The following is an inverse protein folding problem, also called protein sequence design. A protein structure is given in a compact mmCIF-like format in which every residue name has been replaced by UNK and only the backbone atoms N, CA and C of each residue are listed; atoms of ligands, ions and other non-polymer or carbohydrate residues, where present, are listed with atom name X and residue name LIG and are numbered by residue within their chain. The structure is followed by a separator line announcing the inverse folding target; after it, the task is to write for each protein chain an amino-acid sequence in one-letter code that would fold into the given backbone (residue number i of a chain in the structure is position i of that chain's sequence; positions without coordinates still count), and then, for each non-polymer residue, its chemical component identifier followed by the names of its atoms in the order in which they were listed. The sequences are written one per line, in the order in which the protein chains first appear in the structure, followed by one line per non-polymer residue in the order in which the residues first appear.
data_IF_146423327979
#
_entry.id   IF_146423327979
#
_cell.length_a   1.000
_cell.length_b   1.000
_cell.length_c   1.000
_cell.angle_alpha   90.00
_cell.angle_beta   90.00
_cell.angle_gamma   90.00
#
_symmetry.space_group_name_H-M   'P 1'
#
loop_
_entity.id
_entity.type
_entity.pdbx_description
1 polymer ?
#
# COMPACT_ATOMS: atom_id res chain seq x y z
N UNK A 1 9.65 -29.23 13.93
CA UNK A 1 8.06 -28.24 14.03
C UNK A 1 8.81 -28.31 11.94
N UNK A 2 7.16 -27.61 11.52
CA UNK A 2 7.31 -27.64 10.40
C UNK A 2 7.64 -26.28 9.72
N UNK A 3 8.78 -25.80 8.63
CA UNK A 3 8.64 -24.69 9.05
C UNK A 3 7.73 -23.68 8.21
N UNK A 4 6.49 -24.24 7.75
CA UNK A 4 5.35 -23.80 7.19
C UNK A 4 4.42 -23.31 7.77
N UNK A 5 4.87 -23.74 9.16
CA UNK A 5 3.98 -22.74 10.45
C UNK A 5 3.88 -21.31 10.73
N UNK A 6 5.73 -20.97 10.49
CA UNK A 6 6.23 -19.94 10.78
C UNK A 6 5.34 -19.01 9.52
N UNK A 7 4.99 -19.68 8.23
CA UNK A 7 4.42 -18.84 6.94
C UNK A 7 2.60 -18.87 7.57
N UNK A 8 2.53 -19.85 8.14
CA UNK A 8 0.66 -19.57 8.92
C UNK A 8 0.94 -18.65 10.06
N UNK A 9 1.63 -18.07 10.84
CA UNK A 9 1.91 -17.00 11.61
C UNK A 9 1.62 -16.26 10.51
N UNK A 10 2.59 -15.76 9.69
CA UNK A 10 2.50 -14.50 8.76
C UNK A 10 1.57 -14.47 8.17
N UNK A 11 0.61 -15.45 7.74
CA UNK A 11 -0.61 -15.07 6.56
C UNK A 11 -1.64 -14.32 8.12
N UNK A 12 -2.11 -14.92 9.07
CA UNK A 12 -2.47 -14.86 10.34
C UNK A 12 -2.39 -13.67 11.02
N UNK A 13 -1.28 -13.17 11.13
CA UNK A 13 -1.04 -11.79 10.88
C UNK A 13 -1.32 -10.28 10.24
N UNK A 14 -1.30 -10.95 8.98
CA UNK A 14 -1.77 -9.88 7.90
C UNK A 14 -3.84 -10.03 7.72
N UNK A 15 -4.03 -11.06 7.83
CA UNK A 15 -5.56 -11.18 8.25
C UNK A 15 -6.17 -10.96 9.29
N UNK A 16 -5.76 -11.46 10.56
CA UNK A 16 -6.27 -11.11 11.50
C UNK A 16 -8.01 -11.62 11.75
N UNK A 17 -7.76 -12.98 10.89
CA UNK A 17 -8.94 -13.58 10.83
C UNK A 17 -8.68 -15.12 10.50
N UNK A 18 -8.88 -16.24 11.48
CA UNK A 18 -8.28 -17.40 11.49
C UNK A 18 -9.35 -18.03 10.11
N UNK A 19 -10.60 -17.74 9.60
CA UNK A 19 -11.16 -18.19 8.84
C UNK A 19 -10.40 -17.65 7.31
N UNK A 20 -10.00 -16.65 6.99
CA UNK A 20 -9.68 -16.22 6.30
C UNK A 20 -8.50 -16.63 5.91
N UNK A 21 -7.67 -16.63 6.65
CA UNK A 21 -6.22 -17.05 7.10
C UNK A 21 -6.01 -18.67 6.87
N UNK A 22 -7.22 -19.73 7.19
CA UNK A 22 -6.70 -21.06 6.78
C UNK A 22 -7.32 -20.78 5.08
N UNK A 23 -8.35 -20.16 4.85
CA UNK A 23 -8.47 -20.34 3.29
C UNK A 23 -7.55 -19.86 2.56
N UNK A 24 -6.75 -18.84 3.06
CA UNK A 24 -5.88 -18.90 2.27
C UNK A 24 -4.65 -19.56 2.20
N UNK A 25 -4.83 -20.26 3.03
CA UNK A 25 -3.22 -21.72 3.13
C UNK A 25 -3.96 -23.07 2.79
N UNK A 26 -5.55 -23.07 1.83
CA UNK A 26 -6.08 -24.40 1.87
C UNK A 26 -5.98 -24.85 2.46
N UNK A 27 -6.33 -24.50 3.87
CA UNK A 27 -6.64 -25.56 4.98
C UNK A 27 -8.09 -25.14 5.43
N UNK A 28 -8.49 -26.21 6.55
CA UNK A 28 -9.64 -26.09 7.65
C UNK A 28 -9.06 -24.72 8.82
N UNK A 29 -10.42 -24.10 9.30
CA UNK A 29 -10.05 -23.37 10.47
C UNK A 29 -9.58 -24.35 11.40
N UNK A 30 -10.55 -25.26 11.41
CA UNK A 30 -9.83 -26.24 12.84
C UNK A 30 -8.15 -26.92 12.42
N UNK A 31 -7.90 -26.97 11.47
CA UNK A 31 -6.62 -27.54 11.63
C UNK A 31 -5.13 -26.47 11.29
N UNK A 32 -5.89 -25.27 10.69
CA UNK A 32 -4.90 -24.04 10.63
C UNK A 32 -5.02 -23.60 12.47
N UNK A 33 -5.73 -23.25 13.04
CA UNK A 33 -5.99 -22.81 14.40
C UNK A 33 -4.49 -23.97 15.51
N UNK A 34 -4.67 -25.27 15.15
CA UNK A 34 -4.21 -26.63 15.80
C UNK A 34 -2.79 -26.29 15.27
N UNK A 35 -2.37 -25.95 13.83
CA UNK A 35 -0.90 -25.42 13.47
C UNK A 35 -0.07 -24.18 14.19
N UNK A 36 -0.95 -23.75 14.48
CA UNK A 36 -0.91 -21.96 15.65
C UNK A 36 -0.63 -21.88 16.67
N UNK A 37 -1.31 -23.44 17.10
CA UNK A 37 -1.70 -23.47 18.63
C UNK A 37 0.08 -24.34 18.73
N UNK A 38 0.75 -25.18 17.88
CA UNK A 38 2.26 -25.53 18.09
C UNK A 38 3.33 -24.45 17.68
N UNK A 39 2.96 -23.36 17.19
CA UNK A 39 4.15 -22.90 16.87
C UNK A 39 3.71 -22.12 18.42
N UNK A 40 2.60 -21.67 18.55
CA UNK A 40 2.79 -20.56 20.36
C UNK A 40 3.27 -21.96 21.38
N UNK A 41 3.08 -23.21 21.27
CA UNK A 41 3.35 -24.29 22.67
C UNK A 41 5.00 -24.44 22.11
N UNK A 42 5.57 -24.11 20.52
CA UNK A 42 7.34 -23.83 21.24
C UNK A 42 7.83 -22.63 21.03
N UNK A 43 7.45 -21.72 20.85
CA UNK A 43 7.77 -20.21 21.63
C UNK A 43 7.68 -20.41 23.12
N UNK A 44 6.41 -21.29 23.66
CA UNK A 44 6.33 -20.95 25.06
C UNK A 44 5.33 -20.24 25.40
N UNK A 45 4.67 -19.20 24.63
CA UNK A 45 3.70 -18.28 24.78
C UNK A 45 3.07 -17.57 23.61
N UNK A 46 1.51 -17.26 24.19
CA UNK A 46 0.66 -16.91 22.77
C UNK A 46 1.34 -16.05 21.80
N UNK A 47 0.85 -16.31 20.65
CA UNK A 47 1.29 -15.07 19.66
C UNK A 47 0.08 -13.58 19.34
N UNK A 48 -1.06 -14.52 20.00
CA UNK A 48 -2.05 -13.65 19.13
C UNK A 48 -3.34 -13.63 20.44
N UNK A 49 -3.81 -12.85 20.93
CA UNK A 49 -5.34 -12.48 21.85
C UNK A 49 -6.15 -12.94 20.60
N UNK A 50 -7.35 -13.66 21.35
CA UNK A 50 -8.71 -13.99 20.92
C UNK A 50 -9.59 -13.62 21.68
N UNK A 51 -10.86 -13.07 20.99
CA UNK A 51 -12.16 -12.59 21.31
C UNK A 51 -12.55 -13.05 20.73
N UNK A 52 -14.25 -13.00 21.01
CA UNK A 52 -15.60 -13.41 20.29
C UNK A 52 -15.33 -12.62 19.05
N UNK A 53 -14.90 -11.20 18.66
CA UNK A 53 -15.34 -10.80 18.19
C UNK A 53 -13.94 -9.70 17.07
N UNK A 54 -12.50 -10.49 17.62
CA UNK A 54 -11.70 -9.78 17.42
C UNK A 54 -10.23 -10.64 17.23
N UNK A 55 -8.83 -10.49 16.65
CA UNK A 55 -7.76 -11.54 16.48
C UNK A 55 -6.65 -10.30 16.46
N UNK A 56 -5.98 -10.18 17.33
CA UNK A 56 -4.67 -9.06 17.59
C UNK A 56 -3.42 -9.92 17.64
N UNK A 57 -2.22 -9.21 17.15
CA UNK A 57 -1.19 -9.73 17.91
C UNK A 57 -0.90 -9.49 19.40
N UNK A 58 -0.20 -10.37 20.20
CA UNK A 58 0.37 -10.03 21.37
C UNK A 58 1.52 -9.08 21.30
N UNK A 59 2.06 -8.52 22.82
CA UNK A 59 3.45 -8.12 22.63
C UNK A 59 4.73 -9.21 21.75
N UNK A 60 4.66 -10.18 22.13
CA UNK A 60 5.34 -11.52 21.63
C UNK A 60 5.12 -11.76 20.34
N UNK A 61 3.88 -11.76 19.50
CA UNK A 61 3.43 -11.82 18.25
C UNK A 61 4.11 -10.62 17.49
N UNK A 62 3.93 -9.46 18.15
CA UNK A 62 4.60 -8.28 17.33
C UNK A 62 5.82 -8.48 17.10
N UNK A 63 6.82 -8.47 18.64
CA UNK A 63 8.36 -9.06 18.23
C UNK A 63 8.73 -10.00 17.40
N UNK A 64 7.97 -11.40 17.26
CA UNK A 64 7.86 -12.56 16.32
C UNK A 64 7.93 -12.19 15.04
N UNK A 65 6.72 -11.45 14.43
CA UNK A 65 6.50 -10.78 12.87
C UNK A 65 7.69 -10.25 12.24
N UNK A 66 8.44 -9.48 12.27
CA UNK A 66 9.46 -9.54 11.74
C UNK A 66 10.69 -10.30 11.56
N UNK A 67 10.84 -10.72 12.54
CA UNK A 67 11.76 -12.49 12.53
C UNK A 67 11.44 -13.58 11.97
N UNK A 68 10.01 -13.85 11.97
CA UNK A 68 9.46 -14.92 11.02
C UNK A 68 9.06 -14.86 9.53
N UNK A 69 9.23 -13.29 8.94
CA UNK A 69 8.99 -12.85 7.79
C UNK A 69 10.29 -12.51 7.29
N UNK A 70 11.11 -12.46 7.82
CA UNK A 70 12.60 -12.55 7.13
C UNK A 70 12.92 -14.32 7.36
N UNK A 71 12.62 -14.92 7.95
CA UNK A 71 13.31 -16.46 7.64
C UNK A 71 12.24 -16.85 7.06
N UNK A 72 10.94 -16.22 6.01
CA UNK A 72 10.36 -16.88 5.09
C UNK A 72 10.91 -16.38 3.79
N UNK A 73 11.49 -15.19 3.98
CA UNK A 73 12.07 -14.18 2.65
C UNK A 73 13.73 -14.82 2.29
N UNK A 74 14.09 -15.34 3.05
CA UNK A 74 15.40 -15.79 3.06
C UNK A 74 15.26 -17.16 2.35
N UNK A 75 14.39 -18.27 2.77
CA UNK A 75 14.40 -19.60 2.74
C UNK A 75 13.47 -19.45 1.15
N UNK A 76 12.91 -18.43 0.89
CA UNK A 76 12.40 -18.70 -0.71
C UNK A 76 13.38 -17.90 -1.52
N UNK A 77 14.09 -17.32 -1.36
CA UNK A 77 15.17 -16.73 -2.08
C UNK A 77 16.08 -17.44 -2.04
N UNK A 78 16.90 -18.51 -1.64
CA UNK A 78 17.93 -19.64 -1.13
C UNK A 78 16.99 -20.39 -2.31
N UNK A 79 15.46 -20.73 -2.48
CA UNK A 79 14.63 -22.02 -2.91
C UNK A 79 15.67 -21.61 -4.97
N UNK A 80 15.33 -19.98 -4.87
CA UNK A 80 14.77 -19.12 -5.86
C UNK A 80 16.05 -19.03 -6.76
N UNK A 81 17.31 -19.01 -5.56
CA UNK A 81 18.42 -18.93 -6.47
C UNK A 81 19.14 -20.34 -6.32
N UNK A 82 18.79 -21.17 -5.88
CA UNK A 82 19.19 -22.62 -6.26
C UNK A 82 18.18 -23.38 -7.50
N UNK A 83 17.16 -22.55 -7.88
CA UNK A 83 16.58 -22.97 -9.43
C UNK A 83 17.00 -22.24 -10.15
N UNK A 84 17.73 -20.60 -10.22
CA UNK A 84 18.23 -20.22 -11.01
C UNK A 84 20.01 -20.99 -11.38
N UNK A 85 20.81 -21.60 -10.32
CA UNK A 85 21.81 -22.38 -10.84
C UNK A 85 21.70 -23.77 -11.22
N UNK A 86 21.04 -23.99 -11.67
CA UNK A 86 19.58 -25.19 -11.94
C UNK A 86 19.28 -24.74 -13.77
N UNK A 87 19.48 -23.41 -14.03
CA UNK A 87 18.83 -23.23 -14.81
C UNK A 87 17.15 -23.35 -15.31
N UNK A 88 16.83 -23.20 -14.81
CA UNK A 88 15.17 -23.49 -14.22
C UNK A 88 14.09 -22.87 -14.02
N UNK A 89 15.02 -21.45 -13.90
CA UNK A 89 14.10 -20.25 -13.75
C UNK A 89 14.70 -19.14 -14.11
N UNK A 90 13.52 -18.43 -15.51
CA UNK A 90 13.45 -17.09 -15.37
C UNK A 90 12.91 -16.54 -14.94
N UNK A 91 12.40 -16.17 -13.80
CA UNK A 91 11.64 -15.95 -13.17
C UNK A 91 11.35 -14.23 -13.46
N UNK A 92 10.07 -13.53 -13.59
CA UNK A 92 9.66 -12.39 -13.81
C UNK A 92 9.97 -11.62 -12.88
N UNK A 93 10.57 -10.25 -12.78
CA UNK A 93 10.69 -9.47 -11.73
C UNK A 93 9.21 -8.91 -11.11
N UNK A 94 8.80 -9.34 -10.01
CA UNK A 94 7.54 -9.11 -9.75
C UNK A 94 7.93 -8.07 -8.44
N UNK A 95 6.79 -6.58 -8.89
CA UNK A 95 6.77 -5.69 -8.02
C UNK A 95 5.19 -5.20 -7.94
N UNK A 96 4.83 -5.08 -6.78
CA UNK A 96 3.23 -4.99 -6.03
C UNK A 96 3.72 -3.35 -5.86
N UNK A 97 2.52 -2.88 -6.46
CA UNK A 97 1.86 -1.40 -6.56
C UNK A 97 0.62 -1.29 -6.25
N UNK A 98 0.87 0.31 -5.73
CA UNK A 98 -0.82 0.47 -5.19
C UNK A 98 -1.54 0.88 -6.78
N UNK A 99 -3.09 0.62 -6.84
CA UNK A 99 -3.62 1.19 -7.90
C UNK A 99 -3.41 2.38 -8.59
N UNK A 100 -3.72 3.59 -8.21
CA UNK A 100 -3.44 4.37 -8.66
C UNK A 100 -2.25 4.26 -9.22
N UNK A 101 -1.10 4.19 -8.81
CA UNK A 101 0.64 4.42 -9.41
C UNK A 101 0.77 3.27 -10.51
N UNK A 102 -0.03 2.12 -10.56
CA UNK A 102 0.17 1.05 -11.31
C UNK A 102 -0.55 1.43 -13.01
N UNK A 103 -0.78 1.95 -13.08
CA UNK A 103 -1.74 2.98 -14.51
C UNK A 103 -1.24 4.76 -14.66
N UNK A 104 -0.55 5.35 -13.40
CA UNK A 104 -0.49 6.83 -13.91
C UNK A 104 0.88 6.83 -13.74
N UNK A 105 2.03 6.41 -12.51
CA UNK A 105 3.34 6.27 -12.69
C UNK A 105 4.57 5.51 -12.98
N UNK A 106 4.03 4.13 -12.72
CA UNK A 106 4.69 3.07 -12.59
C UNK A 106 4.86 2.37 -14.18
N UNK A 107 4.09 2.71 -15.43
CA UNK A 107 4.41 2.06 -16.94
C UNK A 107 5.20 3.19 -17.57
N UNK A 108 5.24 4.48 -17.44
CA UNK A 108 6.06 5.36 -17.75
C UNK A 108 7.33 5.52 -16.98
N UNK A 109 7.75 5.56 -15.93
CA UNK A 109 8.93 5.28 -15.16
C UNK A 109 9.66 3.78 -15.30
N UNK A 110 8.76 3.04 -15.67
CA UNK A 110 9.44 1.41 -15.88
C UNK A 110 10.19 1.34 -17.18
N UNK A 111 9.85 2.61 -18.61
CA UNK A 111 10.00 2.73 -19.60
C UNK A 111 11.18 3.71 -19.69
N UNK A 112 11.11 4.82 -18.93
CA UNK A 112 12.21 5.39 -19.30
C UNK A 112 13.49 5.86 -18.22
N UNK A 113 12.95 4.91 -16.55
CA UNK A 113 14.14 5.06 -16.03
C UNK A 113 14.78 3.50 -15.93
N UNK A 114 14.00 2.36 -16.15
CA UNK A 114 14.38 1.32 -15.58
C UNK A 114 14.59 0.52 -16.76
N UNK A 115 14.10 0.49 -18.38
CA UNK A 115 14.88 -0.23 -19.08
C UNK A 115 14.44 -1.31 -19.40
N UNK A 116 13.04 -1.62 -19.21
CA UNK A 116 12.64 -3.28 -18.89
C UNK A 116 13.35 -4.55 -19.80
N UNK A 117 13.88 -4.39 -20.67
CA UNK A 117 14.57 -5.17 -22.16
C UNK A 117 15.40 -5.75 -21.01
N UNK A 118 16.08 -5.04 -19.78
CA UNK A 118 17.43 -5.73 -19.41
C UNK A 118 16.46 -6.35 -17.82
N UNK A 119 15.37 -6.68 -18.05
CA UNK A 119 15.15 -7.39 -16.74
C UNK A 119 14.12 -8.56 -17.22
N UNK A 120 13.80 -8.68 -18.32
CA UNK A 120 13.34 -9.38 -19.05
C UNK A 120 11.57 -9.64 -18.92
N UNK A 121 10.80 -10.54 -18.29
CA UNK A 121 9.32 -10.30 -18.18
C UNK A 121 9.38 -9.33 -16.61
N UNK A 122 8.15 -8.32 -16.57
CA UNK A 122 8.13 -8.16 -15.22
C UNK A 122 6.71 -7.77 -14.93
N UNK A 123 6.41 -8.63 -13.69
CA UNK A 123 4.72 -8.64 -13.11
C UNK A 123 4.66 -7.27 -12.62
N UNK A 124 3.72 -6.49 -12.71
CA UNK A 124 3.23 -5.62 -12.02
C UNK A 124 1.79 -5.87 -11.34
N UNK A 125 1.51 -6.17 -9.75
CA UNK A 125 1.00 -6.86 -9.05
C UNK A 125 0.00 -5.45 -8.40
N UNK A 126 -1.09 -5.00 -9.07
CA UNK A 126 -1.78 -3.80 -8.54
C UNK A 126 -2.78 -4.43 -7.58
N UNK A 127 -2.87 -3.73 -6.24
CA UNK A 127 -3.92 -4.03 -5.03
C UNK A 127 -4.09 -2.88 -4.26
N UNK A 128 -4.85 -2.90 -3.45
CA UNK A 128 -4.55 -1.85 -2.29
C UNK A 128 -3.23 -1.88 -1.87
N UNK A 129 -3.22 -0.99 -0.52
CA UNK A 129 -1.59 -0.28 0.14
C UNK A 129 -1.75 -1.49 1.03
N UNK A 130 -2.99 -2.10 1.78
CA UNK A 130 -3.05 -3.30 2.59
C UNK A 130 -2.49 -4.39 2.09
N UNK A 131 -3.15 -5.00 1.29
CA UNK A 131 -2.48 -5.61 0.43
C UNK A 131 -0.66 -5.56 -0.05
N UNK A 132 -0.61 -4.44 -1.05
CA UNK A 132 0.86 -4.65 -1.45
C UNK A 132 1.56 -4.80 -0.33
N UNK A 133 1.56 -3.92 0.90
CA UNK A 133 2.48 -4.25 2.12
C UNK A 133 2.24 -5.26 2.71
N UNK A 134 1.24 -6.12 2.75
CA UNK A 134 0.85 -7.55 2.94
C UNK A 134 1.67 -8.69 2.29
N UNK A 135 1.77 -8.18 0.78
CA UNK A 135 2.63 -9.17 0.13
C UNK A 135 3.99 -9.14 -0.29
N UNK A 136 4.50 -7.87 0.20
CA UNK A 136 5.84 -7.55 0.45
C UNK A 136 6.32 -8.24 2.02
N UNK A 137 5.58 -7.80 3.14
CA UNK A 137 6.08 -8.80 4.34
C UNK A 137 5.78 -10.03 3.94
N UNK A 138 5.27 -10.88 3.42
CA UNK A 138 5.46 -12.55 3.04
C UNK A 138 6.32 -12.65 2.65
N UNK A 139 7.10 -11.16 1.55
CA UNK A 139 8.64 -12.00 0.65
C UNK A 139 7.37 -12.56 -0.61
N UNK A 140 6.23 -12.25 -0.98
CA UNK A 140 5.52 -12.58 -2.23
C UNK A 140 5.82 -11.72 -3.51
N UNK A 141 6.61 -10.63 -3.29
CA UNK A 141 7.07 -9.38 -3.79
C UNK A 141 8.16 -9.28 -2.90
N UNK A 142 9.12 -8.78 -4.12
CA UNK A 142 10.46 -7.95 -3.61
C UNK A 142 10.71 -6.56 -3.42
N UNK A 143 9.15 -5.88 -4.12
CA UNK A 143 9.21 -4.49 -4.36
C UNK A 143 7.93 -4.07 -3.84
N UNK A 144 8.00 -3.04 -3.52
CA UNK A 144 6.34 -2.19 -3.40
C UNK A 144 6.71 -0.78 -4.09
N UNK A 145 5.82 -0.39 -4.51
CA UNK A 145 5.70 0.77 -5.44
C UNK A 145 4.46 1.61 -4.48
N UNK A 146 4.61 2.57 -4.07
CA UNK A 146 3.15 3.29 -3.16
C UNK A 146 3.62 4.65 -2.78
N UNK A 147 2.31 5.44 -2.92
CA UNK A 147 2.68 6.80 -1.90
C UNK A 147 3.04 7.24 -0.56
N UNK A 148 3.89 7.12 -0.28
CA UNK A 148 4.40 7.43 1.19
C UNK A 148 4.30 9.18 1.67
N UNK A 149 4.09 9.38 3.40
CA UNK A 149 4.64 10.22 3.61
C UNK A 149 5.07 10.36 5.12
N UNK A 150 5.50 11.12 5.62
CA UNK A 150 6.15 11.46 6.91
C UNK A 150 5.15 10.84 8.16
N UNK A 151 4.24 11.42 7.72
CA UNK A 151 2.82 11.36 9.14
C UNK A 151 2.31 10.38 9.00
N UNK A 152 2.35 9.29 7.67
CA UNK A 152 1.41 8.30 7.98
C UNK A 152 2.31 7.04 8.10
N UNK A 153 1.55 5.93 9.31
CA UNK A 153 2.14 4.93 9.63
C UNK A 153 2.07 3.70 8.87
N UNK A 154 3.32 2.96 8.83
CA UNK A 154 3.55 1.93 7.88
C UNK A 154 4.27 0.74 8.77
N UNK A 155 3.61 -0.72 8.40
CA UNK A 155 4.44 -1.71 9.09
C UNK A 155 5.58 -2.46 8.79
N UNK A 156 6.28 -1.27 7.59
CA UNK A 156 7.39 -1.31 6.84
C UNK A 156 8.71 -1.00 7.96
N UNK A 157 9.11 -1.97 8.89
CA UNK A 157 9.85 -0.76 9.99
C UNK A 157 11.45 -1.25 9.43
N UNK A 158 11.97 0.47 9.48
CA UNK A 158 13.08 0.65 9.15
C UNK A 158 14.48 -0.19 9.01
N UNK A 159 14.38 -0.90 10.01
CA UNK A 159 15.37 -2.09 10.32
C UNK A 159 15.74 -3.17 9.61
N UNK A 160 14.15 -3.39 8.80
CA UNK A 160 13.78 -4.82 8.00
C UNK A 160 13.39 -4.24 6.31
N UNK A 161 13.30 -3.12 6.43
CA UNK A 161 12.80 -2.62 5.02
C UNK A 161 13.66 -1.27 4.56
N UNK A 162 14.29 -1.23 3.60
CA UNK A 162 14.65 0.08 3.25
C UNK A 162 13.36 1.10 1.73
N UNK A 163 14.02 2.01 1.58
CA UNK A 163 12.66 2.88 0.44
C UNK A 163 13.83 4.05 0.10
N UNK A 164 13.69 4.00 -1.51
CA UNK A 164 14.31 5.42 -2.12
C UNK A 164 12.82 5.88 -3.11
N UNK A 165 13.00 7.27 -2.71
CA UNK A 165 11.88 7.94 -3.36
C UNK A 165 12.53 8.19 -4.96
N UNK A 166 11.29 7.07 -5.79
CA UNK A 166 11.38 7.19 -7.02
C UNK A 166 10.66 8.30 -8.24
N UNK A 167 9.58 9.22 -7.01
CA UNK A 167 8.97 10.31 -7.52
C UNK A 167 8.37 11.17 -6.92
N UNK A 168 7.09 12.30 -6.98
CA UNK A 168 6.30 12.56 -6.15
C UNK A 168 5.06 13.30 -6.74
N UNK A 169 4.30 13.20 -5.92
CA UNK A 169 3.03 13.80 -6.48
C UNK A 169 2.21 14.58 -5.50
N UNK A 170 1.12 15.14 -5.66
CA UNK A 170 0.29 15.54 -4.51
C UNK A 170 -0.89 15.04 -4.29
N UNK A 171 -1.88 15.16 -3.54
CA UNK A 171 -3.04 14.76 -3.07
C UNK A 171 -3.87 16.22 -3.26
N UNK A 172 -4.87 16.37 -4.34
CA UNK A 172 -5.31 17.40 -4.39
C UNK A 172 -7.07 17.39 -4.36
N UNK A 173 -7.84 18.26 -3.42
CA UNK A 173 -8.73 18.31 -2.97
C UNK A 173 -9.95 18.67 -4.67
N UNK A 174 -10.80 17.98 -5.41
CA UNK A 174 -11.05 18.19 -6.48
C UNK A 174 -12.82 18.24 -6.44
N UNK A 175 -13.42 18.21 -7.42
CA UNK A 175 -15.13 18.29 -7.75
C UNK A 175 -15.11 18.81 -8.56
N UNK A 176 -16.83 18.57 -9.34
CA UNK A 176 -17.39 19.22 -10.41
C UNK A 176 -17.21 20.58 -10.49
N UNK A 177 -16.60 20.84 -11.68
CA UNK A 177 -17.42 22.36 -11.28
C UNK A 177 -18.71 22.69 -11.79
N UNK A 178 -19.23 24.32 -11.33
CA UNK A 178 -20.43 24.60 -11.26
C UNK A 178 -20.62 25.40 -12.70
N UNK A 179 -21.74 25.26 -13.49
CA UNK A 179 -21.81 26.96 -14.56
C UNK A 179 -21.57 28.17 -14.86
N UNK A 180 -21.13 28.35 -13.39
CA UNK A 180 -20.51 29.67 -13.08
C UNK A 180 -19.39 29.83 -12.70
N UNK A 181 -18.32 29.08 -13.27
CA UNK A 181 -16.46 29.28 -13.11
C UNK A 181 -16.27 29.01 -12.07
N UNK A 182 -16.58 28.22 -11.03
CA UNK A 182 -16.49 27.55 -9.50
C UNK A 182 -16.58 26.10 -9.46
N UNK A 183 -16.04 25.53 -8.19
CA UNK A 183 -16.09 23.97 -7.72
C UNK A 183 -17.62 23.68 -7.09
N UNK A 184 -18.61 22.96 -7.58
CA UNK A 184 -19.92 23.15 -6.74
C UNK A 184 -20.14 22.70 -5.51
N UNK A 185 -18.70 22.59 -4.88
CA UNK A 185 -18.19 22.80 -3.42
C UNK A 185 -16.95 23.33 -3.01
N UNK A 186 -17.05 24.04 -1.83
CA UNK A 186 -16.11 24.79 -1.06
C UNK A 186 -15.37 24.34 0.23
N UNK A 187 -14.28 24.14 0.24
CA UNK A 187 -13.67 23.63 2.03
C UNK A 187 -14.12 25.08 2.61
N UNK A 188 -14.91 25.56 3.88
CA UNK A 188 -14.86 26.85 4.29
C UNK A 188 -14.38 26.24 5.56
N UNK A 189 -13.10 27.45 6.29
CA UNK A 189 -13.00 27.32 7.45
C UNK A 189 -13.60 28.21 8.25
N UNK A 190 -14.59 28.70 8.03
CA UNK A 190 -15.90 29.52 8.67
C UNK A 190 -16.30 28.78 9.45
N UNK A 191 -16.52 28.84 11.08
CA UNK A 191 -16.99 28.32 12.11
C UNK A 191 -18.69 28.76 11.61
N UNK A 192 -19.56 27.39 11.74
CA UNK A 192 -21.23 27.92 11.24
C UNK A 192 -21.46 27.23 10.23
N UNK A 193 -20.19 26.75 8.57
CA UNK A 193 -20.68 26.40 7.49
C UNK A 193 -21.49 24.98 7.46
N UNK A 194 -22.08 24.39 6.69
CA UNK A 194 -22.28 23.40 6.56
C UNK A 194 -20.95 22.27 5.78
N UNK A 195 -20.93 20.97 6.84
CA UNK A 195 -20.02 19.99 6.68
C UNK A 195 -20.54 20.14 4.92
N UNK A 196 -19.26 19.02 4.32
CA UNK A 196 -19.66 19.50 2.66
C UNK A 196 -19.21 17.52 2.49
N UNK A 197 -19.89 17.57 1.53
CA UNK A 197 -20.32 15.90 0.75
C UNK A 197 -18.77 15.60 0.64
N UNK A 198 -18.20 14.25 1.24
CA UNK A 198 -16.58 13.67 1.39
C UNK A 198 -17.08 12.57 0.70
N UNK A 199 -16.19 12.21 -0.48
CA UNK A 199 -16.00 10.94 -1.17
C UNK A 199 -14.57 10.67 -0.28
N UNK A 200 -14.61 9.50 0.47
CA UNK A 200 -13.73 8.94 1.67
C UNK A 200 -13.17 7.37 0.98
N UNK A 201 -12.09 7.79 1.55
CA UNK A 201 -11.39 6.70 1.46
C UNK A 201 -11.83 5.46 2.17
N UNK A 202 -11.28 4.15 2.05
CA UNK A 202 -11.93 3.33 3.03
C UNK A 202 -10.52 2.57 3.54
N UNK A 203 -10.58 1.98 4.81
CA UNK A 203 -9.48 1.63 5.92
C UNK A 203 -8.22 1.10 5.15
N UNK A 204 -8.46 0.22 3.82
CA UNK A 204 -7.50 -0.46 3.11
C UNK A 204 -6.36 0.58 2.11
N UNK A 205 -7.08 1.75 1.86
CA UNK A 205 -6.14 2.31 0.97
C UNK A 205 -4.82 3.78 1.85
N UNK A 206 -3.63 3.44 1.66
CA UNK A 206 -2.65 3.81 1.54
C UNK A 206 -2.95 5.95 1.75
N UNK A 207 -3.40 6.42 0.71
CA UNK A 207 -3.73 7.59 0.23
C UNK A 207 -4.85 7.84 1.60
N UNK A 208 -6.43 7.13 2.19
CA UNK A 208 -6.61 7.64 3.07
C UNK A 208 -5.36 7.75 4.44
N UNK A 209 -5.03 6.95 4.69
CA UNK A 209 -4.24 6.65 5.99
C UNK A 209 -3.09 8.17 6.00
N UNK A 210 -2.49 8.32 4.65
CA UNK A 210 -1.90 9.59 4.65
C UNK A 210 -2.92 11.26 4.81
N UNK A 211 -3.89 11.32 4.50
CA UNK A 211 -4.84 12.35 4.53
C UNK A 211 -5.26 12.47 5.81
N UNK A 212 -5.75 11.51 6.76
CA UNK A 212 -5.84 11.30 8.42
C UNK A 212 -5.00 11.75 9.20
N UNK A 213 -3.70 11.35 9.04
CA UNK A 213 -2.48 11.24 9.56
C UNK A 213 -2.32 12.70 9.79
N UNK A 214 -2.16 13.49 8.04
CA UNK A 214 -1.86 14.98 8.06
C UNK A 214 -3.01 15.89 8.00
N UNK A 215 -4.18 15.95 8.34
CA UNK A 215 -4.90 16.66 9.28
C UNK A 215 -5.27 16.53 10.35
N UNK A 216 -4.66 14.77 11.20
CA UNK A 216 -4.77 15.30 12.99
C UNK A 216 -3.51 15.64 13.09
N UNK A 217 -2.39 15.79 11.77
CA UNK A 217 -0.94 16.46 12.46
C UNK A 217 -1.19 18.26 12.23
N UNK A 218 -2.30 18.49 11.13
CA UNK A 218 -2.06 19.69 11.55
C UNK A 218 -3.40 20.53 12.39
N UNK A 219 -4.11 19.86 13.11
CA UNK A 219 -5.17 20.11 13.88
C UNK A 219 -5.99 20.73 12.63
N UNK A 220 -6.09 20.59 11.39
CA UNK A 220 -6.80 21.60 10.11
C UNK A 220 -7.37 19.94 9.67
N UNK A 221 -8.72 19.52 10.30
CA UNK A 221 -9.55 18.60 9.97
C UNK A 221 -10.62 19.41 8.86
N UNK A 222 -10.48 19.23 7.79
CA UNK A 222 -12.31 19.90 6.88
C UNK A 222 -13.19 19.41 7.46
N UNK A 223 -14.81 20.48 7.42
CA UNK A 223 -16.19 19.62 8.34
C UNK A 223 -16.23 18.99 6.84
N UNK A 224 -16.23 18.02 6.96
CA UNK A 224 -16.93 16.88 6.09
C UNK A 224 -17.97 15.90 6.51
N UNK A 225 -18.54 15.55 5.30
CA UNK A 225 -19.86 14.86 5.97
C UNK A 225 -19.47 13.60 4.87
N UNK A 226 -19.08 12.21 5.13
CA UNK A 226 -18.42 11.10 4.58
C UNK A 226 -20.24 10.72 3.81
N UNK A 227 -20.10 10.75 2.20
CA UNK A 227 -21.40 9.99 1.73
C UNK A 227 -21.13 9.42 0.90
N UNK A 228 -19.90 8.83 0.94
CA UNK A 228 -19.50 7.70 -0.54
C UNK A 228 -18.11 7.12 0.45
N UNK A 229 -17.91 5.78 0.04
CA UNK A 229 -16.41 5.10 0.46
C UNK A 229 -15.86 4.14 -0.60
N UNK A 230 -14.97 4.56 -0.84
CA UNK A 230 -14.08 3.25 -1.73
C UNK A 230 -12.14 3.25 -1.41
N UNK A 231 -11.88 2.23 -1.63
CA UNK A 231 -10.20 1.84 -1.63
C UNK A 231 -10.12 2.67 -2.90
N UNK A 232 -10.46 3.03 -4.03
CA UNK A 232 -9.90 3.18 -5.38
C UNK A 232 -10.50 4.31 -5.36
N UNK A 233 -9.07 5.56 -5.36
CA UNK A 233 -8.94 6.90 -6.26
C UNK A 233 -9.86 6.98 -7.46
N UNK A 234 -9.52 6.42 -8.08
CA UNK A 234 -10.49 6.05 -9.86
C UNK A 234 -11.59 6.30 -9.47
N UNK A 235 -12.31 5.56 -8.43
CA UNK A 235 -13.59 5.45 -8.66
C UNK A 235 -13.88 6.54 -7.61
N UNK A 236 -13.43 7.21 -6.70
CA UNK A 236 -13.59 8.69 -6.36
C UNK A 236 -13.58 9.60 -6.99
N UNK A 237 -13.09 9.51 -8.25
CA UNK A 237 -12.60 10.90 -9.20
C UNK A 237 -13.58 10.26 -9.87
N UNK A 238 -14.61 9.40 -10.24
CA UNK A 238 -15.73 9.06 -10.73
C UNK A 238 -16.60 9.65 -10.50
N UNK A 239 -17.10 9.34 -9.19
CA UNK A 239 -17.85 9.65 -8.45
C UNK A 239 -18.32 11.58 -7.61
N UNK A 240 -16.84 11.74 -8.31
CA UNK A 240 -16.82 13.49 -8.02
C UNK A 240 -17.02 14.08 -9.03
N UNK A 241 -16.73 13.12 -10.41
CA UNK A 241 -17.36 14.17 -11.76
C UNK A 241 -19.03 13.93 -11.82
N UNK A 242 -19.58 13.46 -11.28
CA UNK A 242 -21.01 13.19 -11.01
C UNK A 242 -21.49 14.26 -9.97
N UNK A 243 -20.76 15.09 -9.44
CA UNK A 243 -21.36 16.28 -8.55
C UNK A 243 -21.54 15.51 -6.76
N UNK A 244 -21.05 13.85 -6.64
CA UNK A 244 -21.62 13.86 -5.39
C UNK A 244 -20.93 14.29 -4.12
N UNK A 245 -19.52 14.88 -4.17
CA UNK A 245 -18.80 15.69 -3.48
C UNK A 245 -17.36 15.77 -3.63
N UNK A 246 -16.53 16.17 -2.42
CA UNK A 246 -15.45 16.26 -2.87
C UNK A 246 -14.46 15.29 -2.36
N UNK A 247 -13.56 14.81 -3.16
CA UNK A 247 -12.51 13.45 -3.41
C UNK A 247 -11.09 14.17 -3.85
N UNK A 248 -10.46 13.89 -2.13
CA UNK A 248 -8.71 14.16 -2.64
C UNK A 248 -8.21 13.17 -3.69
N UNK A 249 -7.73 13.22 -4.01
CA UNK A 249 -6.82 12.42 -5.40
C UNK A 249 -5.46 13.04 -5.89
N UNK A 250 -4.70 11.71 -5.81
CA UNK A 250 -3.62 11.12 -6.73
C UNK A 250 -3.40 13.00 -7.92
N UNK A 251 -3.01 14.22 -8.10
CA UNK A 251 -2.75 15.56 -9.30
C UNK A 251 -2.79 14.37 -10.29
N UNK A 252 -1.86 13.36 -10.67
CA UNK A 252 -1.65 13.05 -11.92
C UNK A 252 -2.78 12.12 -11.92
N UNK A 253 -3.52 11.80 -10.93
CA UNK A 253 -4.65 10.47 -11.55
C UNK A 253 -5.65 11.70 -12.39
N UNK A 254 -5.49 13.09 -11.96
CA UNK A 254 -6.80 13.59 -12.61
C UNK A 254 -6.40 14.81 -13.38
N UNK A 255 -5.09 15.30 -13.98
CA UNK A 255 -4.60 15.91 -14.54
C UNK A 255 -5.15 16.36 -15.98
N UNK A 256 -5.83 15.09 -16.85
CA UNK A 256 -6.27 15.47 -17.91
C UNK A 256 -7.93 16.27 -17.49
N UNK A 257 -8.68 15.44 -16.34
CA UNK A 257 -9.94 16.40 -16.08
C UNK A 257 -9.42 17.83 -15.31
N UNK A 258 -8.78 17.90 -14.98
CA UNK A 258 -8.68 19.20 -14.68
C UNK A 258 -7.58 20.33 -15.90
N UNK A 259 -7.81 19.60 -16.87
CA UNK A 259 -7.07 20.28 -18.00
C UNK A 259 -8.16 20.60 -19.06
N UNK A 260 -9.17 19.52 -18.94
CA UNK A 260 -10.50 19.31 -20.04
C UNK A 260 -11.62 19.81 -19.08
N UNK A 261 -11.56 20.76 -17.50
CA UNK A 261 -12.63 21.31 -16.82
C UNK A 261 -13.80 20.01 -16.65
N UNK A 262 -13.55 18.97 -16.47
CA UNK A 262 -14.09 18.23 -15.99
C UNK A 262 -14.34 17.74 -14.71
N UNK A 263 -13.40 18.23 -13.84
CA UNK A 263 -13.01 18.62 -12.55
C UNK A 263 -12.19 19.60 -12.47
N UNK A 264 -12.85 20.48 -11.00
CA UNK A 264 -11.92 21.52 -10.94
C UNK A 264 -11.66 21.38 -8.92
N UNK A 265 -10.13 21.83 -9.16
CA UNK A 265 -9.71 22.22 -7.76
C UNK A 265 -10.34 22.85 -6.86
N UNK A 266 -10.87 22.54 -5.72
CA UNK A 266 -11.89 23.19 -4.39
C UNK A 266 -11.19 24.13 -3.85
N UNK A 267 -9.98 24.16 -3.59
CA UNK A 267 -9.04 24.96 -2.72
C UNK A 267 -8.32 25.00 -3.18
N UNK A 268 -6.91 26.18 -2.41
CA UNK A 268 -5.75 26.65 -2.92
C UNK A 268 -5.02 25.24 -2.15
N UNK A 269 -3.45 25.89 -2.11
CA UNK A 269 -2.25 25.03 -1.61
C UNK A 269 -2.51 24.49 -0.31
N UNK A 270 -2.96 24.78 0.51
CA UNK A 270 -3.21 24.95 1.75
C UNK A 270 -4.12 23.45 2.52
N UNK A 271 -4.61 23.55 1.23
CA UNK A 271 -5.21 21.88 1.44
C UNK A 271 -4.69 20.60 0.44
N UNK A 272 -3.52 20.97 -0.15
CA UNK A 272 -3.01 19.68 -0.95
C UNK A 272 -1.94 19.07 -0.35
N UNK A 273 -1.44 18.09 -0.67
CA UNK A 273 -0.87 17.10 0.60
C UNK A 273 0.10 16.42 -0.30
N UNK A 274 1.27 16.88 -0.14
CA UNK A 274 2.40 17.12 -0.86
C UNK A 274 3.21 14.82 -0.52
N UNK A 275 2.87 14.23 -1.31
CA UNK A 275 3.42 13.23 -1.01
C UNK A 275 4.49 12.39 -2.23
N UNK A 276 5.88 11.69 -1.90
CA UNK A 276 6.98 11.14 -2.07
C UNK A 276 5.84 9.60 -3.06
N UNK A 277 6.63 9.23 -4.00
CA UNK A 277 6.07 7.81 -4.58
C UNK A 277 7.40 7.37 -4.43
N UNK A 278 7.33 6.27 -3.86
CA UNK A 278 8.41 5.76 -2.87
C UNK A 278 8.32 4.07 -3.87
N UNK A 279 9.93 3.52 -3.51
CA UNK A 279 9.96 2.54 -3.77
C UNK A 279 10.80 1.43 -2.33
N UNK A 280 10.04 0.58 -2.07
CA UNK A 280 10.47 -0.26 -0.78
C UNK A 280 11.07 -1.64 -1.24
N UNK A 281 11.99 -1.91 -0.29
CA UNK A 281 12.43 -3.69 -0.55
C UNK A 281 12.72 -3.65 1.47
N UNK A 282 12.71 -5.24 1.19
CA UNK A 282 13.74 -5.94 2.44
C UNK A 282 15.17 -5.16 2.29
N UNK A 283 15.89 -5.06 3.55
CA UNK A 283 17.34 -5.09 3.97
C UNK A 283 17.86 -6.10 3.62
N UNK A 284 17.21 -7.20 3.85
CA UNK A 284 18.24 -8.63 3.32
C UNK A 284 18.78 -8.28 1.62
N UNK A 285 19.28 -9.08 1.22
CA UNK A 285 19.75 -9.08 -0.34
C UNK A 285 19.08 -9.73 -0.92
N UNK A 286 18.84 -9.35 -1.82
CA UNK A 286 17.54 -9.81 -2.68
C UNK A 286 18.55 -10.79 -4.22
N UNK A 287 18.09 -11.50 -5.00
CA UNK A 287 18.77 -12.11 -6.18
C UNK A 287 18.93 -11.16 -6.71
N UNK A 288 20.16 -11.14 -7.59
CA UNK A 288 21.30 -10.22 -9.09
C UNK A 288 20.12 -9.54 -9.46
N UNK A 289 19.47 -10.01 -10.05
CA UNK A 289 18.32 -9.64 -10.86
C UNK A 289 17.41 -8.36 -9.99
N UNK A 290 16.74 -8.44 -9.05
CA UNK A 290 16.24 -7.82 -7.91
C UNK A 290 17.49 -6.49 -7.44
N UNK A 291 18.86 -6.75 -6.87
CA UNK A 291 19.54 -5.85 -6.84
C UNK A 291 19.91 -4.89 -8.19
N UNK A 292 19.95 -5.35 -9.57
CA UNK A 292 20.28 -4.69 -10.06
C UNK A 292 19.24 -4.09 -10.38
N UNK A 293 17.72 -4.20 -10.63
CA UNK A 293 16.41 -3.22 -10.66
C UNK A 293 16.94 -2.19 -9.75
N UNK A 294 16.84 -2.85 -7.79
CA UNK A 294 17.07 -1.37 -6.96
C UNK A 294 18.02 -0.68 -7.61
N UNK A 295 19.77 -0.80 -7.90
CA UNK A 295 20.60 -0.31 -8.04
C UNK A 295 20.28 0.69 -8.79
N UNK A 296 19.51 0.53 -10.09
CA UNK A 296 18.97 1.34 -11.23
C UNK A 296 17.71 2.29 -10.68
N UNK A 297 17.39 1.99 -9.92
CA UNK A 297 15.72 2.80 -9.74
C UNK A 297 16.47 3.92 -8.38
N UNK A 298 17.44 3.32 -7.78
CA UNK A 298 17.89 4.42 -6.67
C UNK A 298 18.74 5.50 -7.56
N UNK A 299 19.75 5.01 -8.42
CA UNK A 299 20.11 6.09 -9.23
C UNK A 299 19.66 6.72 -10.14
N UNK A 300 18.62 6.85 -10.07
CA UNK A 300 17.48 7.52 -11.68
C UNK A 300 17.02 8.49 -10.28
N UNK A 301 17.44 9.94 -10.53
CA UNK A 301 16.98 11.19 -10.22
C UNK A 301 15.69 10.97 -10.05
N UNK A 302 15.06 11.51 -9.28
CA UNK A 302 13.53 12.08 -8.92
C UNK A 302 13.10 12.80 -9.90
N UNK A 303 12.43 13.24 -10.69
CA UNK A 303 11.89 14.48 -11.73
C UNK A 303 11.25 14.91 -10.74
#
# INVERSE_FOLDING_TARGET
MDISIFEDFVVLSSELNFSAAASRRNMTQPAFSRRIKVLEDWIGTPLFTRTSRSVALTPAGRALLPRASAVMRDLKQARDEAMEVAGKSIKALTIASTHALSFTFVPHWMITTVNHADFGAINLLSDSYAECEALLLRGETPFLVCHAHPTATTRLSSQNFMSTRIGSDKLVPVARPTNSEGPEWSISERSGSEPVPYLAYAPQSGIGRILEAEWEQRDQRPRLKTVFHSHLAATLREVAKEGQGIAWVPKSLVAADLTSGALTQVSGPEHEVPVDISLFRPTTRLNRQAERFWEIAASGKPE
#
